data_IF_137058816524
#
_entry.id   IF_137058816524
#
_cell.length_a   1.000
_cell.length_b   1.000
_cell.length_c   1.000
_cell.angle_alpha   90.00
_cell.angle_beta   90.00
_cell.angle_gamma   90.00
#
_symmetry.space_group_name_H-M   'P 1'
#
loop_
_entity.id
_entity.type
_entity.pdbx_description
1 polymer ?
#
# COMPACT_ATOMS: atom_id res chain seq x y z
N UNK A 1 -12.73 11.13 -9.02
CA UNK A 1 -12.52 11.92 -7.69
C UNK A 1 -11.56 13.69 -7.72
N UNK A 2 -10.16 13.44 -8.35
CA UNK A 2 -10.26 14.81 -8.49
C UNK A 2 -10.84 15.76 -8.88
N UNK A 3 -11.59 16.08 -10.53
CA UNK A 3 -12.02 16.85 -10.81
C UNK A 3 -13.49 17.37 -9.54
N UNK A 4 -13.96 16.52 -8.63
CA UNK A 4 -14.83 16.96 -8.19
C UNK A 4 -13.90 17.47 -7.03
N UNK A 5 -13.13 17.06 -6.09
CA UNK A 5 -12.39 17.18 -5.21
C UNK A 5 -12.06 18.80 -5.39
N UNK A 6 -11.14 19.34 -6.82
CA UNK A 6 -10.58 20.49 -6.83
C UNK A 6 -11.15 21.53 -7.46
N UNK A 7 -12.86 21.47 -7.49
CA UNK A 7 -14.01 21.93 -7.11
C UNK A 7 -14.74 22.58 -5.99
N UNK A 8 -14.20 21.57 -5.10
CA UNK A 8 -14.59 21.91 -3.75
C UNK A 8 -14.66 22.63 -2.75
N UNK A 9 -15.70 23.42 -2.08
CA UNK A 9 -15.52 24.85 -1.46
C UNK A 9 -14.59 24.36 0.05
N UNK A 10 -14.05 25.49 0.67
CA UNK A 10 -13.19 24.93 1.87
C UNK A 10 -14.69 24.78 2.84
N UNK A 11 -13.71 24.07 3.87
CA UNK A 11 -14.16 22.87 5.14
C UNK A 11 -14.69 21.41 4.71
N UNK A 12 -14.87 20.93 3.25
CA UNK A 12 -14.88 19.74 3.15
C UNK A 12 -14.16 18.44 3.58
N UNK A 13 -15.06 17.88 4.40
CA UNK A 13 -14.36 16.45 4.50
C UNK A 13 -14.71 15.51 3.80
N UNK A 14 -13.65 14.56 3.83
CA UNK A 14 -13.41 13.40 2.62
C UNK A 14 -13.57 11.60 3.87
N UNK A 15 -14.27 11.09 3.35
CA UNK A 15 -15.39 9.71 4.31
C UNK A 15 -14.57 8.56 3.26
N UNK A 16 -13.55 8.02 3.63
CA UNK A 16 -13.08 6.82 2.40
C UNK A 16 -13.08 5.70 3.09
N UNK A 17 -13.75 4.34 2.83
CA UNK A 17 -14.05 3.42 3.05
C UNK A 17 -13.41 2.55 2.34
N UNK A 18 -12.82 1.61 2.29
CA UNK A 18 -13.24 0.19 1.07
C UNK A 18 -11.53 -0.76 1.65
N UNK A 19 -10.64 -0.85 0.61
CA UNK A 19 -9.93 -1.98 0.60
C UNK A 19 -8.26 -0.96 0.77
N UNK A 20 -7.43 -1.21 1.32
CA UNK A 20 -6.45 -0.45 1.59
C UNK A 20 -5.65 0.14 0.53
N UNK A 21 -5.38 -0.69 -0.59
CA UNK A 21 -5.01 -0.11 -1.77
C UNK A 21 -6.47 0.70 -2.43
N UNK A 22 -7.24 0.84 -2.21
CA UNK A 22 -8.54 2.11 -2.72
C UNK A 22 -8.49 2.85 -2.10
N UNK A 23 -8.55 3.10 -0.77
CA UNK A 23 -8.05 4.17 0.21
C UNK A 23 -6.97 4.87 -0.35
N UNK A 24 -5.77 3.82 0.44
CA UNK A 24 -4.29 4.73 -0.21
C UNK A 24 -4.51 5.46 -1.86
N UNK A 25 -5.04 4.74 -2.62
CA UNK A 25 -5.03 5.64 -3.93
C UNK A 25 -5.78 6.86 -4.29
N UNK A 26 -7.20 6.86 -3.53
CA UNK A 26 -8.13 8.10 -3.22
C UNK A 26 -7.71 8.54 -2.43
N UNK A 27 -7.04 8.85 -1.11
CA UNK A 27 -6.20 10.01 0.06
C UNK A 27 -5.37 10.60 -1.46
N UNK A 28 -4.33 9.56 -2.00
CA UNK A 28 -3.71 10.42 -2.43
C UNK A 28 -3.87 11.21 -3.37
N UNK A 29 -5.02 11.14 -4.05
CA UNK A 29 -6.16 11.99 -4.93
C UNK A 29 -6.21 12.92 -4.46
N UNK A 30 -7.02 13.09 -3.30
CA UNK A 30 -7.73 13.43 -2.01
C UNK A 30 -6.27 15.04 -2.06
N UNK A 31 -5.42 14.90 -1.36
CA UNK A 31 -4.04 15.15 -1.12
C UNK A 31 -3.49 16.30 -2.01
N UNK A 32 -3.31 15.54 -3.87
CA UNK A 32 -2.90 16.30 -4.53
C UNK A 32 -3.53 17.05 -5.04
N UNK A 33 -4.87 17.42 -4.89
CA UNK A 33 -5.76 18.55 -5.06
C UNK A 33 -5.69 19.55 -3.54
N UNK A 34 -5.18 19.14 -2.78
CA UNK A 34 -5.00 20.30 -1.22
C UNK A 34 -5.54 20.25 -0.33
N UNK A 35 -6.42 19.29 -0.15
CA UNK A 35 -7.84 18.59 1.13
C UNK A 35 -6.42 17.96 1.76
N UNK A 36 -6.24 18.36 2.96
CA UNK A 36 -5.56 18.33 4.25
C UNK A 36 -5.90 16.97 4.38
N UNK A 37 -4.66 16.11 5.30
CA UNK A 37 -5.20 14.97 5.77
C UNK A 37 -6.01 15.24 7.25
N UNK A 38 -5.55 15.66 7.64
CA UNK A 38 -7.13 16.11 8.66
C UNK A 38 -7.95 16.05 8.45
N UNK A 39 -8.68 16.45 7.34
CA UNK A 39 -9.95 16.47 6.77
C UNK A 39 -10.51 15.28 5.71
N UNK A 40 -9.63 14.23 6.14
CA UNK A 40 -9.54 12.75 5.17
C UNK A 40 -10.10 11.61 6.43
N UNK A 41 -11.01 10.92 6.76
CA UNK A 41 -11.13 9.64 7.25
C UNK A 41 -10.63 8.82 6.56
N UNK A 42 -10.92 7.37 7.30
CA UNK A 42 -10.61 6.10 6.46
C UNK A 42 -11.15 5.27 7.19
N UNK A 43 -11.79 4.47 6.75
CA UNK A 43 -12.13 3.00 7.17
C UNK A 43 -11.61 1.81 6.26
N UNK A 44 -10.94 0.69 7.16
CA UNK A 44 -10.94 -0.27 5.94
C UNK A 44 -11.99 -1.39 6.08
N UNK A 45 -12.56 -1.59 4.82
CA UNK A 45 -13.62 -2.67 4.13
C UNK A 45 -13.01 -3.84 2.96
N UNK A 46 -12.93 -4.87 3.36
CA UNK A 46 -13.06 -5.86 2.60
C UNK A 46 -12.03 -6.53 2.76
N UNK A 47 -10.61 -7.26 2.02
CA UNK A 47 -10.12 -8.39 2.34
C UNK A 47 -8.78 -7.16 2.98
N UNK A 48 -7.54 -8.05 3.45
CA UNK A 48 -6.72 -7.39 3.60
C UNK A 48 -5.33 -7.64 3.66
N UNK A 49 -5.37 -8.56 2.37
CA UNK A 49 -4.16 -8.81 1.32
C UNK A 49 -3.61 -7.13 0.84
N UNK A 50 -2.15 -7.03 1.02
CA UNK A 50 -1.37 -5.92 1.03
C UNK A 50 -1.03 -5.90 -0.15
N UNK A 51 -0.75 -4.24 -0.47
CA UNK A 51 0.02 -3.82 -1.53
C UNK A 51 1.23 -3.76 -1.07
N UNK A 52 2.08 -4.28 -1.61
CA UNK A 52 3.23 -3.97 -1.17
C UNK A 52 4.72 -3.52 -1.96
N UNK A 53 4.97 -2.13 -2.46
CA UNK A 53 6.29 -2.00 -2.82
C UNK A 53 7.43 -2.50 -2.33
N UNK A 54 8.62 -2.79 -3.41
CA UNK A 54 9.56 -3.71 -3.49
C UNK A 54 10.48 -2.26 -3.19
N UNK A 55 11.39 -2.59 -2.26
CA UNK A 55 12.37 -1.77 -1.69
C UNK A 55 13.51 -1.60 -2.95
N UNK A 56 13.89 -2.79 -3.92
CA UNK A 56 14.72 -2.54 -4.86
C UNK A 56 14.38 -2.24 -6.07
N UNK A 57 13.56 -2.73 -6.51
CA UNK A 57 12.74 -1.87 -8.08
C UNK A 57 11.74 -0.89 -7.76
N UNK A 58 10.92 -0.45 -6.83
CA UNK A 58 10.04 0.30 -6.39
C UNK A 58 8.76 -0.22 -7.02
N UNK A 59 8.39 -1.35 -7.97
CA UNK A 59 7.57 -1.95 -8.65
C UNK A 59 6.46 -2.49 -7.12
N UNK A 60 5.00 -2.37 -7.40
CA UNK A 60 4.13 -2.77 -6.76
C UNK A 60 3.78 -4.08 -6.93
N UNK A 61 3.84 -4.65 -6.02
CA UNK A 61 2.74 -5.90 -6.05
C UNK A 61 1.55 -5.83 -5.37
N UNK A 62 0.04 -5.58 -6.27
CA UNK A 62 -1.00 -5.73 -5.74
C UNK A 62 -1.32 -7.51 -5.03
N UNK A 63 -2.39 -7.18 -3.89
CA UNK A 63 -2.78 -8.80 -3.55
C UNK A 63 -1.97 -9.48 -3.06
N UNK A 64 -0.86 -9.18 -1.94
CA UNK A 64 -0.02 -10.29 -1.42
C UNK A 64 -0.80 -10.67 -0.51
N UNK A 65 -0.77 -12.20 -0.32
CA UNK A 65 -1.64 -12.72 0.75
C UNK A 65 -0.37 -13.48 1.64
N UNK A 66 0.98 -14.04 0.74
CA UNK A 66 1.86 -14.74 1.67
C UNK A 66 3.17 -13.69 2.29
N UNK A 67 3.95 -14.33 2.92
CA UNK A 67 4.89 -13.43 3.55
C UNK A 67 6.13 -14.89 3.74
N UNK A 68 7.54 -14.67 2.95
CA UNK A 68 7.81 -13.98 2.14
C UNK A 68 6.94 -14.59 0.48
N UNK A 69 6.59 -13.37 -0.12
CA UNK A 69 6.04 -12.93 -1.53
C UNK A 69 7.30 -12.97 -2.38
N UNK A 70 7.13 -13.49 -4.03
CA UNK A 70 8.11 -12.89 -4.71
C UNK A 70 7.64 -11.47 -5.60
N UNK A 71 8.63 -10.78 -5.37
CA UNK A 71 7.92 -9.34 -6.84
C UNK A 71 7.58 -9.87 -8.34
N UNK A 72 6.23 -9.36 -8.06
CA UNK A 72 6.06 -9.26 -9.55
C UNK A 72 7.01 -8.72 -10.64
N UNK A 73 8.14 -7.56 -10.38
CA UNK A 73 8.44 -6.77 -11.00
C UNK A 73 9.94 -7.09 -11.22
N UNK A 74 10.70 -7.66 -10.27
CA UNK A 74 12.32 -8.24 -10.33
C UNK A 74 12.60 -9.63 -9.97
N UNK A 75 11.63 -10.34 -9.08
CA UNK A 75 11.47 -11.90 -9.04
C UNK A 75 11.98 -12.47 -7.36
N UNK A 76 12.68 -11.08 -6.76
CA UNK A 76 13.23 -11.37 -5.64
C UNK A 76 12.29 -11.61 -5.05
N UNK A 77 12.46 -12.48 -3.79
CA UNK A 77 11.96 -12.52 -2.50
C UNK A 77 12.01 -11.67 -1.56
N UNK A 78 10.50 -11.47 -1.44
CA UNK A 78 10.19 -9.86 -0.10
C UNK A 78 9.88 -10.58 0.91
N UNK A 79 10.35 -10.15 2.00
CA UNK A 79 9.37 -9.75 3.08
C UNK A 79 8.68 -8.54 3.69
N UNK A 80 7.86 -8.82 4.08
CA UNK A 80 6.84 -7.41 3.63
C UNK A 80 6.83 -6.76 5.52
N UNK A 81 6.64 -5.89 5.69
CA UNK A 81 7.28 -5.00 6.56
C UNK A 81 6.23 -4.52 7.59
N UNK A 82 6.10 -4.44 8.71
CA UNK A 82 4.97 -3.54 9.03
C UNK A 82 5.25 -2.23 9.22
N UNK A 83 5.37 -1.36 7.98
CA UNK A 83 5.86 -0.18 7.64
C UNK A 83 4.88 -0.05 6.62
N UNK A 84 3.37 1.16 6.67
CA UNK A 84 2.67 1.68 5.67
C UNK A 84 3.06 2.89 5.12
N UNK A 85 3.62 2.82 3.89
CA UNK A 85 3.63 4.51 3.31
C UNK A 85 2.57 5.13 3.50
N UNK A 86 1.54 5.91 3.23
CA UNK A 86 0.74 7.20 3.47
C UNK A 86 0.53 7.75 2.01
N UNK A 87 1.64 7.69 1.72
CA UNK A 87 2.63 8.76 0.65
C UNK A 87 2.13 7.84 -1.36
N UNK A 88 2.37 6.50 -1.02
CA UNK A 88 2.87 5.45 -1.64
C UNK A 88 1.38 4.75 -1.37
N UNK A 89 0.65 4.92 -0.45
CA UNK A 89 -0.09 3.63 -0.18
C UNK A 89 -0.09 2.11 -0.74
N UNK A 90 0.93 1.53 0.07
CA UNK A 90 1.50 0.15 0.16
C UNK A 90 2.31 0.15 1.48
N UNK A 91 2.84 -1.16 1.88
CA UNK A 91 3.73 -1.90 2.64
C UNK A 91 4.82 -1.70 1.78
N UNK A 92 5.85 -1.98 2.72
CA UNK A 92 7.44 -1.58 2.57
C UNK A 92 7.73 -3.50 2.29
N UNK A 93 8.23 -3.70 1.11
CA UNK A 93 8.62 -5.52 0.83
C UNK A 93 10.25 -5.33 0.39
N UNK A 94 11.14 -5.66 2.01
CA UNK A 94 12.58 -5.82 1.70
C UNK A 94 12.91 -7.28 1.44
N UNK A 95 14.28 -7.78 0.88
CA UNK A 95 14.96 -9.12 0.57
C UNK A 95 14.79 -9.35 1.49
N UNK A 96 14.39 -10.97 1.49
CA UNK A 96 14.01 -11.78 3.17
C UNK A 96 15.94 -12.39 2.66
N UNK A 97 16.50 -12.55 2.03
CA UNK A 97 17.62 -13.38 1.82
C UNK A 97 18.80 -11.85 1.91
N UNK A 98 18.68 -11.41 2.21
CA UNK A 98 19.79 -10.25 2.13
C UNK A 98 21.18 -10.21 2.98
N UNK A 99 20.87 -11.17 4.13
CA UNK A 99 22.00 -10.85 4.72
C UNK A 99 22.76 -12.43 4.45
N UNK A 100 21.78 -13.47 4.72
CA UNK A 100 22.27 -14.85 3.81
C UNK A 100 21.71 -15.25 2.43
N UNK A 101 22.31 -14.98 1.50
CA UNK A 101 21.58 -15.17 0.10
C UNK A 101 21.49 -16.68 -0.34
N UNK A 102 20.16 -16.86 -0.88
CA UNK A 102 19.57 -18.30 -0.99
C UNK A 102 18.68 -19.28 0.13
N UNK A 103 19.01 -18.31 1.41
CA UNK A 103 18.51 -19.00 2.25
C UNK A 103 16.73 -18.01 2.59
N UNK A 104 16.13 -18.81 1.52
CA UNK A 104 14.78 -18.45 2.02
C UNK A 104 13.52 -18.70 2.65
N UNK A 105 12.83 -18.62 3.95
CA UNK A 105 12.11 -19.17 4.79
C UNK A 105 10.58 -19.70 3.88
N UNK A 106 10.04 -20.31 4.45
CA UNK A 106 9.01 -21.35 4.13
C UNK A 106 8.03 -19.68 3.67
N UNK A 107 7.05 -19.98 2.76
CA UNK A 107 6.13 -18.96 1.97
C UNK A 107 4.94 -18.89 2.77
N UNK A 108 4.29 -18.20 3.74
CA UNK A 108 3.46 -18.78 4.85
C UNK A 108 1.79 -17.43 4.26
N UNK A 109 0.88 -17.76 4.16
CA UNK A 109 -0.36 -17.15 4.15
C UNK A 109 -0.34 -16.25 5.43
N UNK A 110 -0.25 -15.27 5.73
CA UNK A 110 -0.37 -13.94 5.93
C UNK A 110 -1.59 -13.13 6.49
N UNK A 111 -1.81 -12.91 4.99
CA UNK A 111 -3.46 -11.59 4.86
C UNK A 111 -4.05 -12.23 4.28
N UNK A 112 -5.50 -11.86 4.77
CA UNK A 112 -6.66 -12.62 4.50
C UNK A 112 -7.78 -11.84 4.31
#
# INVERSE_FOLDING_TARGET
LRRVLAAAHMGVQVYLAGTEGLIGRAMLEATQVGIPHSAIQTEHRGSTVRRVQCVHCKGITEDVTHDPFQCAHCGLHLFVRDHYSRRIAAFQGVRVDAEDPGNIPESVERFR
#
